data_IF_253174674457
#
_entry.id   IF_253174674457
#
_cell.length_a   1.000
_cell.length_b   1.000
_cell.length_c   1.000
_cell.angle_alpha   90.00
_cell.angle_beta   90.00
_cell.angle_gamma   90.00
#
_symmetry.space_group_name_H-M   'P 1'
#
loop_
_entity.id
_entity.type
_entity.pdbx_description
1 polymer ?
#
# COMPACT_ATOMS: atom_id res chain seq x y z
N UNK A 1 -14.14 -22.74 5.66
CA UNK A 1 -15.21 -21.67 5.28
C UNK A 1 -15.19 -20.58 6.32
N UNK A 2 -15.56 -20.94 7.49
CA UNK A 2 -15.15 -20.43 8.88
C UNK A 2 -14.18 -18.84 8.79
N UNK A 3 -12.79 -19.39 8.51
CA UNK A 3 -11.80 -18.31 8.42
C UNK A 3 -12.22 -17.16 7.38
N UNK A 4 -12.40 -17.78 6.25
CA UNK A 4 -12.89 -16.96 4.91
C UNK A 4 -14.03 -15.62 5.76
N UNK A 5 -15.03 -15.84 6.30
CA UNK A 5 -15.62 -15.36 6.67
C UNK A 5 -15.30 -14.42 7.83
N UNK A 6 -14.58 -14.64 8.66
CA UNK A 6 -13.49 -13.72 9.82
C UNK A 6 -12.71 -12.36 9.08
N UNK A 7 -12.08 -12.79 7.98
CA UNK A 7 -11.48 -11.89 7.48
C UNK A 7 -11.92 -11.00 6.22
N UNK A 8 -12.73 -11.44 5.98
CA UNK A 8 -14.15 -10.60 5.29
C UNK A 8 -14.70 -9.63 6.14
N UNK A 9 -14.79 -9.64 7.65
CA UNK A 9 -15.73 -8.70 8.64
C UNK A 9 -14.56 -7.97 8.71
N UNK A 10 -13.03 -8.50 9.31
CA UNK A 10 -12.19 -8.07 9.41
C UNK A 10 -11.77 -6.36 8.53
N UNK A 11 -11.75 -7.04 7.03
CA UNK A 11 -11.93 -6.46 5.85
C UNK A 11 -12.79 -5.42 5.30
N UNK A 12 -13.98 -5.42 6.27
CA UNK A 12 -15.10 -4.33 5.62
C UNK A 12 -14.81 -3.04 6.29
N UNK A 13 -14.72 -2.66 7.21
CA UNK A 13 -13.89 -1.14 7.61
C UNK A 13 -13.06 -0.84 6.81
N UNK A 14 -12.43 -1.28 6.42
CA UNK A 14 -11.02 -0.42 5.09
C UNK A 14 -11.83 -0.72 4.24
N UNK A 15 -12.72 -1.30 3.68
CA UNK A 15 -13.09 -1.33 2.34
C UNK A 15 -14.31 -0.49 2.23
N UNK A 16 -14.85 -0.11 3.23
CA UNK A 16 -16.24 1.00 3.33
C UNK A 16 -15.83 2.75 3.80
N UNK A 17 -14.44 1.90 3.88
CA UNK A 17 -13.61 3.71 4.01
C UNK A 17 -13.01 3.76 2.76
N UNK A 18 -11.94 3.26 1.93
CA UNK A 18 -12.29 3.53 0.55
C UNK A 18 -13.13 3.90 -0.27
N UNK A 19 -14.20 2.55 -0.35
CA UNK A 19 -15.22 3.73 -1.18
C UNK A 19 -15.47 4.85 -0.94
N UNK A 20 -14.76 5.94 0.07
CA UNK A 20 -15.71 7.23 0.11
C UNK A 20 -14.64 8.49 -0.63
N UNK A 21 -13.34 7.36 -1.19
CA UNK A 21 -12.42 8.63 -1.40
C UNK A 21 -12.34 8.26 -3.23
N UNK A 22 -11.65 9.45 -3.52
CA UNK A 22 -11.73 9.98 -5.13
C UNK A 22 -10.15 9.25 -5.35
N UNK A 23 -10.30 8.74 -6.09
CA UNK A 23 -9.02 8.25 -6.94
C UNK A 23 -8.33 8.91 -7.45
N UNK A 24 -8.04 9.46 -7.64
CA UNK A 24 -7.05 11.19 -8.30
C UNK A 24 -6.38 11.84 -6.81
N UNK A 25 -7.27 11.99 -5.78
CA UNK A 25 -6.85 12.32 -5.16
C UNK A 25 -5.83 11.80 -4.33
N UNK A 26 -6.32 10.53 -4.07
CA UNK A 26 -5.31 9.30 -3.32
C UNK A 26 -4.31 8.92 -3.92
N UNK A 27 -4.39 9.02 -5.52
CA UNK A 27 -2.97 8.95 -6.05
C UNK A 27 -1.81 9.98 -5.77
N UNK A 28 -2.73 10.76 -5.96
CA UNK A 28 -1.72 12.46 -5.62
C UNK A 28 -1.15 12.37 -3.85
N UNK A 29 -1.51 11.89 -3.18
CA UNK A 29 -1.35 11.65 -1.98
C UNK A 29 -0.30 10.62 -1.52
N UNK A 30 -0.16 9.78 -1.62
CA UNK A 30 0.40 8.82 -2.06
C UNK A 30 1.59 8.65 -3.30
N UNK A 31 1.63 9.20 -3.99
CA UNK A 31 2.66 9.45 -4.84
C UNK A 31 3.60 10.73 -4.12
N UNK A 32 2.70 11.41 -3.44
CA UNK A 32 3.56 12.74 -2.74
C UNK A 32 4.41 11.97 -1.39
N UNK A 33 3.88 11.60 -0.90
CA UNK A 33 4.57 10.39 0.56
C UNK A 33 5.66 9.66 -0.27
N UNK A 34 5.10 8.68 -1.01
CA UNK A 34 6.71 7.69 -2.13
C UNK A 34 7.78 8.95 -2.17
N UNK A 35 7.57 9.55 -3.00
CA UNK A 35 8.30 10.93 -3.43
C UNK A 35 9.07 11.31 -2.10
N UNK A 36 8.35 11.93 -1.05
CA UNK A 36 9.13 12.10 0.37
C UNK A 36 10.24 10.81 0.99
N UNK A 37 9.66 9.92 0.84
CA UNK A 37 9.78 8.70 1.51
C UNK A 37 11.62 8.26 1.09
N UNK A 38 11.38 8.16 -0.72
CA UNK A 38 12.42 7.98 -1.32
C UNK A 38 13.42 8.66 -1.54
N UNK A 39 12.71 9.75 -2.05
CA UNK A 39 13.88 10.95 -2.79
C UNK A 39 13.86 12.47 -2.01
N UNK A 40 13.69 12.66 -0.57
CA UNK A 40 13.42 13.30 0.48
C UNK A 40 12.74 14.59 -0.31
N UNK A 41 11.65 14.63 -1.29
CA UNK A 41 11.23 15.51 -1.63
C UNK A 41 9.96 16.42 -0.55
N UNK A 42 9.94 17.64 -0.79
CA UNK A 42 9.21 18.35 -0.26
C UNK A 42 7.97 18.08 -0.43
N UNK A 43 6.87 17.43 0.44
CA UNK A 43 5.51 17.24 0.34
C UNK A 43 4.52 18.71 -0.06
N UNK A 44 4.01 18.16 -1.18
CA UNK A 44 3.31 19.54 -1.47
C UNK A 44 2.22 20.14 -0.48
N UNK A 45 2.13 21.48 -0.48
CA UNK A 45 1.38 21.92 0.46
C UNK A 45 -0.40 21.94 0.78
N UNK A 46 -0.88 21.80 -0.14
CA UNK A 46 -1.89 20.79 -0.54
C UNK A 46 -2.53 19.98 0.32
N UNK A 47 -1.46 19.07 0.93
CA UNK A 47 -1.40 17.85 1.92
C UNK A 47 -0.96 18.27 2.98
N UNK A 48 -2.36 18.40 4.31
CA UNK A 48 -1.64 18.58 5.17
C UNK A 48 -0.82 16.89 6.12
N UNK A 49 0.15 17.56 6.79
CA UNK A 49 0.93 16.97 7.67
C UNK A 49 0.69 16.45 8.82
N UNK A 50 1.44 15.48 9.47
CA UNK A 50 1.39 15.56 11.11
C UNK A 50 2.67 16.96 11.19
N UNK A 51 2.57 17.96 11.96
CA UNK A 51 3.24 18.33 12.40
C UNK A 51 4.62 18.35 12.88
N UNK A 52 5.09 17.17 13.53
CA UNK A 52 5.88 16.01 13.96
C UNK A 52 6.22 15.75 12.35
N UNK A 53 6.29 15.64 11.56
CA UNK A 53 6.30 15.46 10.29
C UNK A 53 7.76 16.21 9.86
N UNK A 54 7.51 17.94 10.03
CA UNK A 54 7.94 18.86 10.03
C UNK A 54 9.28 19.38 10.83
N UNK A 55 8.34 19.10 12.24
CA UNK A 55 9.37 19.85 13.14
C UNK A 55 10.04 19.14 14.20
N UNK A 56 9.90 17.58 14.45
CA UNK A 56 10.54 16.61 14.87
C UNK A 56 11.93 15.77 14.20
N UNK A 57 12.97 15.64 14.86
CA UNK A 57 13.80 14.74 14.12
C UNK A 57 13.84 13.08 14.60
N UNK A 58 12.71 13.36 15.46
CA UNK A 58 12.37 11.55 15.53
C UNK A 58 11.03 11.76 14.65
N UNK A 59 10.89 11.11 13.49
CA UNK A 59 9.58 11.25 12.55
C UNK A 59 8.85 9.44 12.70
N UNK A 60 9.86 8.77 13.34
CA UNK A 60 9.40 7.25 12.83
C UNK A 60 8.22 6.39 12.61
N UNK A 61 7.88 7.13 14.09
CA UNK A 61 6.50 6.58 14.76
C UNK A 61 5.28 7.21 13.85
N UNK A 62 5.59 8.44 13.31
CA UNK A 62 4.04 9.32 12.93
C UNK A 62 4.53 8.75 11.16
N UNK A 63 5.21 8.19 10.82
CA UNK A 63 5.60 8.40 9.18
C UNK A 63 5.17 6.92 8.69
N UNK A 64 4.39 6.80 7.61
CA UNK A 64 4.10 5.50 6.67
C UNK A 64 5.38 4.82 6.28
N UNK A 65 5.44 3.92 6.30
CA UNK A 65 6.42 2.74 5.73
C UNK A 65 6.14 2.30 4.20
N UNK A 66 7.21 2.35 3.60
CA UNK A 66 6.44 2.63 1.94
C UNK A 66 5.81 1.12 1.50
N UNK A 67 5.97 -0.07 2.35
CA UNK A 67 4.75 -1.02 1.45
C UNK A 67 3.65 -0.84 2.49
N UNK A 68 3.70 0.08 3.26
CA UNK A 68 1.66 0.56 3.37
C UNK A 68 1.26 1.20 2.16
N UNK A 69 2.17 2.54 1.72
CA UNK A 69 1.45 2.93 0.72
C UNK A 69 1.47 1.73 -0.46
N UNK A 70 2.11 1.27 -0.67
CA UNK A 70 1.90 0.45 -1.88
C UNK A 70 0.70 -0.29 -1.80
N UNK A 71 0.66 -1.17 -0.52
CA UNK A 71 -0.84 -2.00 -0.23
C UNK A 71 -1.75 -1.08 -0.29
N UNK A 72 -1.95 0.40 0.33
CA UNK A 72 -3.06 1.37 0.12
C UNK A 72 -3.69 1.87 -1.09
N UNK A 73 -2.71 1.43 -2.31
CA UNK A 73 -2.27 1.73 -3.70
C UNK A 73 -3.06 1.24 -4.06
N UNK A 74 -2.95 -0.44 -3.98
CA UNK A 74 -3.71 -1.80 -4.80
C UNK A 74 -5.12 -1.53 -4.15
N UNK A 75 -5.14 -1.50 -3.17
CA UNK A 75 -6.91 -1.52 -2.46
C UNK A 75 -7.70 -0.32 -2.94
N UNK A 76 -7.17 0.83 -2.57
CA UNK A 76 -7.78 2.26 -3.52
C UNK A 76 -8.30 1.70 -4.80
N UNK A 77 -7.43 1.12 -5.28
CA UNK A 77 -7.54 1.05 -7.34
C UNK A 77 -8.91 0.10 -6.80
N UNK A 78 -8.79 -0.75 -6.45
CA UNK A 78 -9.89 -2.25 -6.35
C UNK A 78 -11.15 -1.68 -5.75
N UNK A 79 -11.06 -0.52 -4.81
CA UNK A 79 -12.36 -0.57 -3.97
C UNK A 79 -12.53 1.21 -3.87
N UNK A 80 -12.32 1.57 -4.24
CA UNK A 80 -12.53 3.56 -4.99
C UNK A 80 -13.15 4.04 -5.90
N UNK A 81 -14.06 5.05 -6.08
CA UNK A 81 -15.15 5.02 -6.48
C UNK A 81 -14.57 6.44 -7.12
N UNK A 82 -14.91 6.47 -8.61
CA UNK A 82 -14.40 7.50 -9.63
C UNK A 82 -15.46 8.71 -9.80
N UNK A 83 -15.58 9.04 -8.28
CA UNK A 83 -17.11 10.28 -7.74
C UNK A 83 -15.62 11.29 -7.32
N UNK A 84 -15.60 12.17 -8.68
CA UNK A 84 -15.60 13.81 -7.85
C UNK A 84 -16.21 14.65 -7.08
N UNK A 85 -17.36 13.78 -6.46
CA UNK A 85 -17.41 14.79 -5.18
C UNK A 85 -17.81 14.02 -4.14
N UNK A 86 -16.33 13.43 -3.85
CA UNK A 86 -15.63 12.42 -2.36
C UNK A 86 -15.46 13.62 -1.28
N UNK A 87 -17.02 13.23 -0.04
CA UNK A 87 -16.50 14.09 0.85
C UNK A 87 -15.34 13.59 1.50
N UNK A 88 -14.60 12.82 1.66
CA UNK A 88 -13.25 12.71 2.30
C UNK A 88 -12.26 12.24 1.52
N UNK A 89 -10.99 12.88 1.90
CA UNK A 89 -9.48 13.55 0.76
C UNK A 89 -8.79 12.51 1.92
N UNK A 90 -7.68 12.17 1.02
CA UNK A 90 -6.44 11.60 1.96
C UNK A 90 -5.60 12.46 2.47
N UNK A 91 -5.91 14.29 1.03
CA UNK A 91 -5.11 14.92 1.78
C UNK A 91 -5.40 15.78 3.27
N UNK A 92 -6.40 14.93 4.29
CA UNK A 92 -6.74 16.04 4.90
C UNK A 92 -6.08 14.69 6.12
N UNK A 93 -4.83 15.19 7.43
CA UNK A 93 -3.75 14.14 7.83
C UNK A 93 -4.82 13.27 8.38
N UNK A 94 -5.90 13.75 9.31
CA UNK A 94 -7.18 12.95 10.08
C UNK A 94 -7.20 11.57 9.25
N UNK A 95 -8.11 11.63 7.90
CA UNK A 95 -8.87 10.66 6.85
C UNK A 95 -7.29 9.64 6.60
N UNK A 96 -5.84 10.31 6.47
CA UNK A 96 -4.73 9.28 5.70
C UNK A 96 -4.21 8.61 7.20
N UNK A 97 -3.81 8.84 8.37
CA UNK A 97 -3.59 8.68 9.57
C UNK A 97 -4.59 6.86 9.59
N UNK A 98 -6.27 7.91 9.73
CA UNK A 98 -7.14 6.75 10.30
C UNK A 98 -7.37 5.46 9.52
N UNK A 99 -7.02 6.13 8.05
CA UNK A 99 -6.87 4.75 6.92
C UNK A 99 -5.94 4.01 6.97
N UNK A 100 -4.50 4.80 7.32
CA UNK A 100 -3.68 3.69 7.27
C UNK A 100 -3.31 2.85 8.79
N UNK A 101 -4.19 3.33 9.78
CA UNK A 101 -4.50 2.74 10.86
C UNK A 101 -5.43 1.43 10.69
N UNK A 102 -6.64 1.93 10.18
CA UNK A 102 -7.79 0.68 9.13
C UNK A 102 -6.74 -0.66 8.45
N UNK A 103 -5.83 -0.03 7.61
CA UNK A 103 -4.57 -1.33 7.35
C UNK A 103 -4.03 -1.57 8.14
N UNK A 104 -3.16 -1.26 8.85
CA UNK A 104 -2.77 -1.61 9.98
C UNK A 104 -3.40 -2.73 10.62
N UNK A 105 -4.66 -2.54 11.15
CA UNK A 105 -5.23 -3.08 11.90
C UNK A 105 -5.63 -4.88 11.09
N UNK A 106 -6.16 -4.44 9.78
CA UNK A 106 -6.75 -5.51 8.98
C UNK A 106 -4.87 -6.24 8.76
N UNK A 107 -3.98 -6.13 8.88
CA UNK A 107 -2.68 -6.53 8.62
C UNK A 107 -2.83 -7.65 10.22
N UNK A 108 -2.84 -6.86 10.89
CA UNK A 108 -2.88 -7.37 12.45
C UNK A 108 -3.68 -8.38 12.62
N UNK A 109 -4.78 -8.37 12.18
CA UNK A 109 -6.24 -9.17 12.07
C UNK A 109 -5.90 -10.93 11.34
N UNK A 110 -5.71 -10.52 9.89
CA UNK A 110 -5.03 -11.27 9.18
C UNK A 110 -3.99 -12.05 9.95
N UNK A 111 -2.82 -11.65 10.00
CA UNK A 111 -1.25 -12.30 11.06
C UNK A 111 -1.88 -13.07 12.30
N UNK A 112 -2.66 -12.36 12.95
CA UNK A 112 -3.23 -13.41 14.34
C UNK A 112 -4.10 -14.62 13.71
N UNK A 113 -4.88 -15.08 12.49
CA UNK A 113 -5.38 -16.25 12.23
C UNK A 113 -4.51 -17.10 11.13
N UNK A 114 -3.36 -16.29 10.09
CA UNK A 114 -2.54 -16.74 9.76
C UNK A 114 -1.11 -17.67 10.05
N UNK A 115 -0.64 -16.71 11.42
CA UNK A 115 0.70 -17.41 11.86
C UNK A 115 0.42 -18.54 12.88
N UNK A 116 1.25 -19.20 12.42
CA UNK A 116 1.20 -20.48 13.09
C UNK A 116 2.69 -20.86 13.31
N UNK A 117 3.09 -22.10 14.51
CA UNK A 117 4.23 -22.24 14.39
C UNK A 117 5.02 -23.01 13.72
N UNK A 118 4.82 -23.16 12.46
CA UNK A 118 5.23 -23.82 11.20
C UNK A 118 6.15 -22.58 10.40
N UNK A 119 5.31 -21.78 10.52
CA UNK A 119 5.48 -20.52 9.77
C UNK A 119 5.95 -19.07 10.27
N UNK A 120 5.94 -19.07 11.74
CA UNK A 120 6.82 -18.21 12.15
C UNK A 120 8.29 -17.54 12.13
N UNK A 121 8.57 -18.82 11.39
CA UNK A 121 10.16 -17.74 10.72
C UNK A 121 9.91 -17.01 9.92
N UNK A 122 9.23 -17.48 8.73
CA UNK A 122 8.97 -17.21 7.59
C UNK A 122 8.43 -15.74 7.38
N UNK A 123 7.47 -15.18 8.81
CA UNK A 123 6.99 -14.25 9.05
C UNK A 123 7.70 -13.49 9.68
N UNK A 124 8.52 -13.60 10.33
CA UNK A 124 9.19 -12.82 11.21
C UNK A 124 10.54 -12.55 9.63
N UNK A 125 10.85 -13.47 9.21
CA UNK A 125 11.83 -12.74 7.74
C UNK A 125 11.01 -11.63 6.98
N UNK A 126 9.60 -12.12 6.61
CA UNK A 126 8.78 -11.18 6.10
C UNK A 126 8.45 -9.44 6.78
N UNK A 127 8.66 -9.57 7.84
CA UNK A 127 8.38 -8.38 8.58
C UNK A 127 9.47 -7.58 8.81
N UNK A 128 10.52 -8.08 8.70
CA UNK A 128 11.83 -7.81 8.94
C UNK A 128 12.59 -6.87 6.79
N UNK A 129 11.97 -7.57 6.27
CA UNK A 129 11.75 -7.08 4.64
C UNK A 129 10.75 -5.65 5.02
N UNK A 130 10.30 -5.82 5.46
CA UNK A 130 9.32 -4.98 5.99
C UNK A 130 9.44 -3.03 6.37
N UNK A 131 10.24 -3.61 7.14
CA UNK A 131 10.26 -2.97 8.34
C UNK A 131 11.98 -2.09 8.10
N UNK A 132 13.17 -3.09 7.43
CA UNK A 132 14.15 -2.53 7.33
C UNK A 132 14.60 -2.44 6.04
N UNK A 133 14.12 -1.64 5.20
CA UNK A 133 14.16 -1.24 4.25
C UNK A 133 15.72 -0.75 3.53
N UNK A 134 16.29 -0.55 4.62
CA UNK A 134 18.09 0.10 4.60
C UNK A 134 18.61 -1.19 3.93
N UNK A 135 18.34 -2.30 4.44
CA UNK A 135 19.01 -3.67 4.54
C UNK A 135 18.37 -4.10 2.86
N UNK A 136 17.54 -3.67 2.75
CA UNK A 136 17.06 -4.43 1.40
C UNK A 136 17.81 -3.56 0.28
N UNK A 137 18.90 -4.11 -0.53
CA UNK A 137 19.12 -3.12 -1.90
C UNK A 137 17.88 -4.09 -3.00
N UNK A 138 17.46 -3.28 -4.15
CA UNK A 138 16.62 -3.38 -5.38
C UNK A 138 16.98 -4.87 -5.42
N UNK A 139 16.37 -5.97 -4.80
CA UNK A 139 16.92 -7.46 -5.05
C UNK A 139 15.88 -7.74 -6.34
N UNK A 140 15.82 -9.21 -6.91
CA UNK A 140 15.17 -9.88 -7.43
C UNK A 140 13.60 -10.06 -6.48
N UNK A 141 13.96 -10.31 -5.49
CA UNK A 141 12.72 -10.23 -4.27
C UNK A 141 11.80 -9.50 -4.22
N UNK A 142 12.34 -8.15 -4.32
CA UNK A 142 11.60 -6.90 -4.67
C UNK A 142 10.99 -7.21 -5.98
N UNK A 143 11.15 -7.47 -6.87
CA UNK A 143 10.82 -7.59 -8.03
C UNK A 143 9.46 -8.76 -8.02
N UNK A 144 10.03 -9.84 -7.36
CA UNK A 144 9.28 -10.58 -7.36
C UNK A 144 8.02 -10.83 -6.48
N UNK A 145 7.95 -10.01 -5.22
CA UNK A 145 6.85 -9.29 -4.42
C UNK A 145 6.11 -8.42 -5.11
N UNK A 146 5.94 -7.19 -5.82
CA UNK A 146 5.65 -6.55 -6.61
C UNK A 146 4.60 -7.25 -7.94
N UNK A 147 4.97 -8.34 -8.18
CA UNK A 147 4.48 -9.17 -9.00
C UNK A 147 2.92 -10.23 -8.15
N UNK A 148 3.79 -10.97 -6.70
CA UNK A 148 2.67 -11.61 -6.18
C UNK A 148 1.38 -10.40 -5.90
N UNK A 149 1.88 -9.37 -5.57
CA UNK A 149 1.21 -7.80 -5.26
C UNK A 149 0.02 -7.54 -6.18
N UNK A 150 0.35 -7.61 -7.10
CA UNK A 150 -0.64 -6.72 -7.97
C UNK A 150 -0.62 -7.90 -9.28
N UNK A 151 -0.43 -8.79 -9.74
CA UNK A 151 -0.57 -9.91 -10.17
C UNK A 151 -2.34 -10.60 -9.92
N UNK A 152 -3.05 -9.98 -9.98
CA UNK A 152 -4.18 -10.47 -9.37
C UNK A 152 -5.50 -10.37 -10.55
N UNK A 153 -6.34 -11.20 -11.04
CA UNK A 153 -7.20 -11.00 -11.97
C UNK A 153 -7.51 -9.58 -12.71
N UNK A 154 -8.43 -8.89 -11.19
CA UNK A 154 -9.32 -7.90 -11.65
C UNK A 154 -8.32 -6.94 -11.77
N UNK A 155 -6.90 -6.52 -11.02
CA UNK A 155 -5.96 -6.04 -11.97
C UNK A 155 -5.19 -5.71 -13.26
N UNK A 156 -4.93 -7.41 -13.28
CA UNK A 156 -4.93 -7.39 -14.72
C UNK A 156 -5.59 -7.35 -15.87
N UNK A 157 -6.72 -7.47 -15.73
CA UNK A 157 -7.96 -6.97 -17.02
C UNK A 157 -7.63 -5.27 -16.67
N UNK A 158 -7.82 -5.04 -15.96
CA UNK A 158 -7.96 -3.53 -15.78
C UNK A 158 -6.70 -2.48 -16.38
N UNK A 159 -5.56 -3.02 -16.07
CA UNK A 159 -4.34 -2.93 -16.85
C UNK A 159 -4.02 -2.69 -18.45
N UNK A 160 -4.77 -4.11 -18.92
CA UNK A 160 -4.42 -5.09 -20.10
C UNK A 160 -6.01 -3.93 -21.12
N UNK A 161 -6.98 -3.50 -20.42
CA UNK A 161 -7.76 -2.58 -20.82
C UNK A 161 -7.06 -1.20 -21.23
N UNK A 162 -6.28 -0.71 -19.90
CA UNK A 162 -5.73 0.42 -20.40
C UNK A 162 -4.43 0.64 -21.10
N UNK A 163 -3.55 -0.12 -21.13
CA UNK A 163 -2.31 -0.64 -21.35
C UNK A 163 -1.87 -1.35 -22.82
N UNK A 164 -3.30 -1.92 -23.23
CA UNK A 164 -2.71 -3.18 -23.85
C UNK A 164 -2.08 -4.40 -23.53
N UNK A 165 -1.24 -4.40 -22.60
CA UNK A 165 -0.94 -5.18 -21.48
C UNK A 165 -1.07 -6.04 -20.81
N UNK A 166 -0.87 -7.24 -20.43
CA UNK A 166 -0.69 -7.90 -19.03
C UNK A 166 -0.06 -7.65 -17.94
N UNK A 167 0.06 -7.75 -16.92
CA UNK A 167 1.08 -7.63 -15.47
C UNK A 167 1.95 -8.47 -15.63
N UNK A 168 1.83 -9.49 -15.96
CA UNK A 168 3.23 -10.63 -16.65
C UNK A 168 3.93 -10.21 -17.84
N UNK A 169 3.50 -9.06 -19.21
CA UNK A 169 3.93 -8.90 -19.68
C UNK A 169 4.76 -7.27 -19.16
N UNK A 170 4.14 -6.32 -18.35
CA UNK A 170 4.70 -5.73 -17.73
C UNK A 170 5.88 -5.43 -16.93
N UNK A 171 6.07 -6.99 -16.44
CA UNK A 171 6.73 -7.56 -15.59
C UNK A 171 8.19 -7.80 -16.18
N UNK A 172 7.92 -8.61 -17.26
CA UNK A 172 9.05 -9.15 -18.21
C UNK A 172 9.74 -8.15 -18.54
N UNK A 173 8.98 -6.73 -19.14
CA UNK A 173 9.92 -5.66 -19.86
C UNK A 173 11.05 -5.62 -18.21
N UNK A 174 10.17 -4.87 -17.48
CA UNK A 174 10.78 -4.68 -16.23
C UNK A 174 12.43 -5.48 -16.20
N UNK A 175 11.85 -6.61 -16.25
CA UNK A 175 13.06 -7.58 -16.09
C UNK A 175 13.83 -7.21 -17.33
N UNK A 176 13.37 -7.30 -18.14
CA UNK A 176 14.55 -7.52 -19.52
C UNK A 176 15.16 -5.81 -19.44
N UNK A 177 14.46 -4.67 -19.08
CA UNK A 177 15.30 -3.38 -18.70
C UNK A 177 15.93 -3.56 -17.97
N UNK A 178 16.14 -4.51 -16.71
CA UNK A 178 16.82 -4.71 -15.39
C UNK A 178 17.96 -5.75 -15.56
N UNK A 179 17.97 -6.08 -16.73
CA UNK A 179 19.73 -6.86 -16.80
C UNK A 179 19.49 -8.45 -16.11
N UNK A 180 18.32 -8.86 -16.07
CA UNK A 180 17.93 -10.36 -15.54
C UNK A 180 18.31 -11.19 -16.56
#
# INVERSE_FOLDING_TARGET
>A
MVQNQNIFQAYKPLRNNLKKLCLDDSFFVIWNFVQYLQFGKKIDKTIEVNPALEYSKNTISWRPHEWELELLTKEIIINSQDIYSSSKSLKKWAYFSSTLIKLRSLCNKIAKTSIDENNVTNELIRIAFRQFPWQSRPSKDFLVRYYKIFNIPTLNNLVKRIIGLTINELYFIGLAFGGA
#
